data_IF_960127650166
#
_entry.id   IF_960127650166
#
_cell.length_a   1.000
_cell.length_b   1.000
_cell.length_c   1.000
_cell.angle_alpha   90.00
_cell.angle_beta   90.00
_cell.angle_gamma   90.00
#
_symmetry.space_group_name_H-M   'P 1'
#
loop_
_entity.id
_entity.type
_entity.pdbx_description
1 polymer ?
#
# COMPACT_ATOMS: atom_id res chain seq x y z
N UNK A 1 -11.68 15.96 23.19
CA UNK A 1 -12.09 15.29 21.86
C UNK A 1 -11.75 16.19 20.88
N UNK A 2 -12.02 17.60 20.77
CA UNK A 2 -10.80 17.93 20.08
C UNK A 2 -10.02 18.16 19.41
N UNK A 3 -8.98 17.44 20.09
CA UNK A 3 -7.64 17.36 20.18
C UNK A 3 -6.97 16.15 19.13
N UNK A 4 -8.12 15.17 19.38
CA UNK A 4 -7.90 13.76 19.07
C UNK A 4 -8.44 14.32 17.11
N UNK A 5 -9.19 14.82 16.39
CA UNK A 5 -9.60 15.46 15.48
C UNK A 5 -8.33 15.88 14.77
N UNK A 6 -7.97 16.97 15.55
CA UNK A 6 -6.91 17.68 14.97
C UNK A 6 -5.82 16.96 14.44
N UNK A 7 -5.46 16.13 15.29
CA UNK A 7 -4.09 15.05 15.10
C UNK A 7 -4.52 14.58 14.09
N UNK A 8 -6.00 13.66 13.53
CA UNK A 8 -6.16 12.99 12.71
C UNK A 8 -6.19 13.95 11.44
N UNK A 9 -6.65 15.00 11.16
CA UNK A 9 -6.51 15.79 9.95
C UNK A 9 -5.36 15.92 9.46
N UNK A 10 -4.32 16.81 10.83
CA UNK A 10 -2.82 16.59 10.24
C UNK A 10 -2.33 15.46 9.95
N UNK A 11 -2.68 14.18 10.55
CA UNK A 11 -1.88 13.10 9.94
C UNK A 11 -2.46 12.99 8.72
N UNK A 12 -3.92 12.80 8.34
CA UNK A 12 -4.18 12.58 6.81
C UNK A 12 -3.97 13.61 6.08
N UNK A 13 -3.61 14.96 6.51
CA UNK A 13 -2.46 15.99 5.51
C UNK A 13 -1.70 15.39 5.13
N UNK A 14 -0.65 14.95 5.80
CA UNK A 14 0.78 14.97 5.55
C UNK A 14 1.13 13.43 4.95
N UNK A 15 -0.43 12.26 4.91
CA UNK A 15 -0.37 11.38 3.74
C UNK A 15 -0.69 11.58 2.58
N UNK A 16 -1.56 12.93 2.53
CA UNK A 16 -2.32 12.64 1.17
C UNK A 16 -0.86 12.90 0.13
N UNK A 17 -1.39 11.74 -0.25
CA UNK A 17 -0.40 11.51 -1.95
C UNK A 17 -1.63 12.64 -3.10
N UNK A 18 -0.41 13.64 -4.11
CA UNK A 18 -1.17 14.43 -4.91
C UNK A 18 -1.88 13.24 -5.47
N UNK A 19 -2.88 13.87 -6.31
CA UNK A 19 -4.23 13.14 -6.98
C UNK A 19 -3.10 13.60 -8.54
N UNK A 20 -3.32 12.89 -8.99
CA UNK A 20 -2.99 13.25 -10.86
C UNK A 20 -4.61 13.46 -11.32
N UNK A 21 -4.15 14.72 -12.11
CA UNK A 21 -5.72 15.32 -12.77
C UNK A 21 -4.79 15.72 -14.02
N UNK A 22 -6.12 15.69 -14.67
CA UNK A 22 -5.49 15.60 -16.44
C UNK A 22 -6.51 14.74 -17.34
N UNK A 23 -6.49 15.09 -18.88
CA UNK A 23 -7.48 13.99 -19.36
C UNK A 23 -6.78 12.65 -19.57
N UNK A 24 -7.48 11.84 -20.34
CA UNK A 24 -6.71 10.50 -20.92
C UNK A 24 -5.93 10.58 -21.66
N UNK A 25 -5.70 11.81 -22.59
CA UNK A 25 -4.84 12.08 -23.29
C UNK A 25 -3.52 12.06 -22.89
N UNK A 26 -3.29 12.94 -21.55
CA UNK A 26 -2.76 13.27 -21.69
C UNK A 26 -1.87 12.21 -20.32
N UNK A 27 -2.50 11.19 -19.82
CA UNK A 27 -2.24 9.68 -19.05
C UNK A 27 -2.36 8.53 -19.73
N UNK A 28 -2.53 8.44 -21.09
CA UNK A 28 -1.97 7.22 -21.89
C UNK A 28 -0.46 7.63 -21.97
N UNK A 29 0.22 8.23 -22.82
CA UNK A 29 1.45 8.44 -22.61
C UNK A 29 2.51 8.03 -21.39
N UNK A 30 1.93 8.17 -19.85
CA UNK A 30 1.98 7.96 -19.10
C UNK A 30 2.06 6.05 -18.43
N UNK A 31 1.14 6.09 -19.25
CA UNK A 31 0.69 4.62 -19.20
C UNK A 31 2.02 3.38 -19.89
N UNK A 32 2.40 4.38 -21.14
CA UNK A 32 2.92 3.47 -22.16
C UNK A 32 4.23 3.38 -21.88
N UNK A 33 4.87 4.73 -21.14
CA UNK A 33 6.21 4.28 -20.69
C UNK A 33 6.03 3.50 -18.96
N UNK A 34 5.40 3.33 -18.52
CA UNK A 34 5.15 2.75 -17.13
C UNK A 34 3.39 1.74 -17.23
N UNK A 35 3.70 1.17 -17.17
CA UNK A 35 2.45 -0.30 -17.40
C UNK A 35 1.50 -0.16 -15.89
N UNK A 36 2.61 0.01 -14.96
CA UNK A 36 2.34 -0.01 -13.73
C UNK A 36 1.70 0.66 -13.13
N UNK A 37 1.10 2.12 -13.95
CA UNK A 37 0.26 3.09 -13.38
C UNK A 37 -1.14 2.86 -13.50
N UNK A 38 -1.39 1.61 -14.36
CA UNK A 38 -2.54 1.04 -15.15
C UNK A 38 -2.79 0.05 -14.58
N UNK A 39 -2.02 -0.60 -13.22
CA UNK A 39 -2.18 -1.76 -12.66
C UNK A 39 -3.54 -2.04 -11.37
N UNK A 40 -3.76 -3.16 -11.59
CA UNK A 40 -4.81 -3.47 -10.90
C UNK A 40 -4.57 -3.17 -9.32
N UNK A 41 -5.45 -2.88 -8.58
CA UNK A 41 -5.41 -2.47 -7.10
C UNK A 41 -5.03 -3.43 -6.56
N UNK A 42 -4.90 -4.65 -6.66
CA UNK A 42 -5.09 -5.80 -5.57
C UNK A 42 -3.45 -6.17 -5.99
N UNK A 43 -2.49 -6.00 -7.47
CA UNK A 43 -1.61 -6.17 -8.03
C UNK A 43 -0.32 -5.23 -6.94
N UNK A 44 -1.16 -3.90 -7.38
CA UNK A 44 -0.29 -2.84 -6.50
C UNK A 44 -0.14 -3.15 -5.09
N UNK A 45 -1.27 -3.53 -3.92
CA UNK A 45 -1.28 -4.21 -3.29
C UNK A 45 0.10 -5.09 -2.88
N UNK A 46 -0.07 -5.98 -3.68
CA UNK A 46 0.82 -7.29 -3.72
C UNK A 46 2.38 -7.28 -3.29
N UNK A 47 2.30 -5.98 -4.62
CA UNK A 47 3.63 -5.69 -5.20
C UNK A 47 4.44 -5.11 -3.75
N UNK A 48 3.79 -3.73 -3.09
CA UNK A 48 4.01 -3.28 -1.95
C UNK A 48 4.16 -3.85 -0.74
N UNK A 49 3.20 -4.72 -0.14
CA UNK A 49 3.62 -5.63 1.03
C UNK A 49 4.37 -6.46 0.66
N UNK A 50 5.19 -7.15 -0.71
CA UNK A 50 5.89 -8.36 -0.69
C UNK A 50 7.21 -7.38 -1.43
N UNK A 51 7.43 -5.65 -1.30
CA UNK A 51 8.73 -4.79 -1.38
C UNK A 51 9.38 -4.97 0.08
N UNK A 52 9.02 -5.12 0.84
CA UNK A 52 9.75 -5.08 2.19
C UNK A 52 10.04 -6.32 2.62
N UNK A 53 9.92 -7.29 1.78
CA UNK A 53 10.74 -8.62 2.21
C UNK A 53 9.54 -9.89 2.70
N UNK A 54 9.91 -10.77 2.68
CA UNK A 54 8.96 -11.89 3.32
C UNK A 54 10.21 -13.11 3.78
N UNK A 55 9.70 -13.42 4.72
CA UNK A 55 10.81 -15.07 5.43
C UNK A 55 9.65 -15.80 5.72
N UNK A 56 9.90 -16.86 5.88
CA UNK A 56 9.04 -18.04 6.41
C UNK A 56 9.32 -18.04 8.29
N UNK A 57 7.91 -18.44 8.29
CA UNK A 57 7.91 -18.54 9.86
C UNK A 57 8.19 -20.31 10.34
N UNK A 58 8.87 -20.50 11.63
CA UNK A 58 8.95 -22.07 11.86
C UNK A 58 7.89 -23.45 11.51
N UNK A 59 6.82 -22.69 11.21
CA UNK A 59 5.94 -23.51 10.41
C UNK A 59 6.16 -23.67 9.14
N UNK A 60 6.46 -23.09 8.28
CA UNK A 60 6.73 -22.66 6.87
C UNK A 60 5.75 -21.75 6.06
N UNK A 61 4.92 -20.85 7.03
CA UNK A 61 4.27 -19.93 6.63
C UNK A 61 4.56 -18.31 6.03
N UNK A 62 4.60 -18.06 5.24
CA UNK A 62 4.78 -16.61 4.86
C UNK A 62 4.72 -15.10 5.99
N UNK A 63 5.77 -14.85 6.24
CA UNK A 63 5.45 -13.76 7.46
C UNK A 63 6.07 -12.39 6.46
N UNK A 64 5.27 -11.56 6.59
CA UNK A 64 4.97 -10.18 5.84
C UNK A 64 6.21 -8.97 6.39
N UNK A 65 7.20 -8.18 5.92
CA UNK A 65 8.15 -7.52 6.97
C UNK A 65 7.05 -6.28 6.57
N UNK A 66 6.11 -5.89 5.98
CA UNK A 66 5.53 -4.52 5.59
C UNK A 66 5.00 -3.59 7.15
N UNK A 67 4.30 -4.46 8.45
CA UNK A 67 3.93 -3.89 9.03
C UNK A 67 4.88 -3.98 10.25
N UNK A 68 5.60 -4.79 10.22
CA UNK A 68 6.51 -5.11 11.28
C UNK A 68 6.73 -4.38 12.39
N UNK A 69 6.98 -3.16 12.55
CA UNK A 69 7.71 -1.91 12.96
C UNK A 69 6.15 -1.36 13.60
N UNK A 70 4.90 -1.41 12.81
CA UNK A 70 3.49 -0.44 13.10
C UNK A 70 2.49 -1.03 13.78
N UNK A 71 2.23 -2.58 13.54
CA UNK A 71 1.06 -3.12 13.14
C UNK A 71 1.59 -4.87 14.02
N UNK A 72 0.86 -5.52 14.86
CA UNK A 72 1.45 -6.65 15.55
C UNK A 72 -0.01 -7.59 15.44
N UNK A 73 0.38 -8.57 14.75
CA UNK A 73 -0.80 -9.70 14.55
C UNK A 73 -1.51 -9.62 13.47
N UNK A 74 -1.16 -8.96 12.48
CA UNK A 74 -1.87 -8.71 11.43
C UNK A 74 -1.80 -9.72 9.93
N UNK A 75 -0.48 -10.60 10.16
CA UNK A 75 -0.02 -11.49 9.65
C UNK A 75 -0.63 -12.49 8.60
N UNK A 76 -1.87 -12.87 8.96
CA UNK A 76 -3.25 -13.26 8.89
C UNK A 76 -4.08 -12.91 7.74
N UNK A 77 -4.13 -11.19 8.09
CA UNK A 77 -5.04 -10.67 7.46
C UNK A 77 -4.57 -10.20 6.31
N UNK A 78 -2.75 -10.07 6.23
CA UNK A 78 -2.05 -9.92 5.07
C UNK A 78 -1.92 -11.10 4.11
N UNK A 79 -2.07 -11.79 4.49
CA UNK A 79 -1.61 -13.54 3.63
C UNK A 79 -3.09 -13.42 2.96
N UNK A 80 -4.56 -12.88 3.32
CA UNK A 80 -5.65 -12.84 2.66
C UNK A 80 -5.32 -11.79 1.70
N UNK A 81 -4.66 -10.91 1.98
CA UNK A 81 -4.97 -10.17 0.67
C UNK A 81 -3.40 -10.05 -0.58
N UNK A 82 -3.08 -10.80 0.03
CA UNK A 82 -2.05 -11.32 -0.88
C UNK A 82 -1.80 -13.06 -1.87
N UNK A 83 -2.59 -13.41 -0.93
CA UNK A 83 -2.87 -14.79 -1.24
C UNK A 83 -4.23 -14.92 -1.92
#
# INVERSE_FOLDING_TARGET
>A
MDDIFRKIDEHTRKHRVSHWEGTFRDYLPMVLENPKLAQLAHARIYDMVRSYGVDLDESGNERYHFFTRELFGIDEALAKVVE
#
